data_IF_994507136657
#
_entry.id   IF_994507136657
#
_cell.length_a   1.000
_cell.length_b   1.000
_cell.length_c   1.000
_cell.angle_alpha   90.00
_cell.angle_beta   90.00
_cell.angle_gamma   90.00
#
_symmetry.space_group_name_H-M   'P 1'
#
loop_
_entity.id
_entity.type
_entity.pdbx_description
1 polymer ?
#
# COMPACT_ATOMS: atom_id res chain seq x y z
N UNK A 1 -1.62 2.75 31.64
CA UNK A 1 -0.89 3.13 29.73
C UNK A 1 -2.12 3.20 29.22
N UNK A 2 -2.48 4.57 28.36
CA UNK A 2 -3.75 4.66 28.00
C UNK A 2 -3.05 3.48 27.02
N UNK A 3 -4.53 3.06 26.43
CA UNK A 3 -4.31 1.94 25.23
C UNK A 3 -4.35 2.87 23.89
N UNK A 4 -2.86 2.73 23.29
CA UNK A 4 -2.73 3.42 22.21
C UNK A 4 -3.39 2.64 20.84
N UNK A 5 -3.41 3.95 19.95
CA UNK A 5 -3.72 2.58 18.99
C UNK A 5 -2.87 2.16 18.36
N UNK A 6 -2.76 0.91 18.30
CA UNK A 6 -1.65 0.07 16.90
C UNK A 6 -1.87 0.15 15.47
N UNK A 7 -1.30 1.36 14.89
CA UNK A 7 -1.34 1.31 13.31
C UNK A 7 -0.44 -0.02 13.03
N UNK A 8 -1.07 -0.47 11.92
CA UNK A 8 -0.30 -1.87 11.61
C UNK A 8 1.15 -1.00 10.67
N UNK A 9 2.32 -1.43 10.75
CA UNK A 9 3.28 -0.68 10.15
C UNK A 9 4.26 -1.72 9.59
N UNK A 10 4.96 -1.48 8.23
CA UNK A 10 6.14 -2.23 8.21
C UNK A 10 6.76 -1.32 7.61
N UNK A 11 8.17 -1.63 7.91
CA UNK A 11 9.60 -1.22 7.38
C UNK A 11 9.67 -1.90 6.44
N UNK A 12 10.26 -1.19 5.14
CA UNK A 12 11.17 -2.18 3.89
C UNK A 12 12.34 -1.20 3.61
N UNK A 13 13.25 -2.35 3.31
CA UNK A 13 14.47 -1.56 2.43
C UNK A 13 13.82 -1.24 1.19
N UNK A 14 14.10 -0.47 0.54
CA UNK A 14 13.99 0.56 -1.04
C UNK A 14 14.60 -0.44 -2.15
N UNK A 15 14.65 -1.69 -2.07
CA UNK A 15 14.82 -2.90 -2.91
C UNK A 15 13.86 -3.30 -2.94
N UNK A 16 13.27 -3.36 -1.75
CA UNK A 16 11.35 -4.47 -2.07
C UNK A 16 10.45 -3.41 -2.52
N UNK A 17 10.70 -2.15 -2.32
CA UNK A 17 9.40 -0.88 -2.38
C UNK A 17 9.02 -1.31 -3.64
N UNK A 18 9.05 -1.88 -4.72
CA UNK A 18 8.49 -1.99 -5.71
C UNK A 18 7.94 -2.98 -6.12
N UNK A 19 8.10 -3.92 -5.44
CA UNK A 19 7.13 -5.84 -5.41
C UNK A 19 6.34 -5.19 -4.34
N UNK A 20 6.67 -4.60 -3.13
CA UNK A 20 5.11 -4.44 -2.42
C UNK A 20 4.24 -3.57 -2.55
N UNK A 21 4.84 -2.47 -3.21
CA UNK A 21 3.35 -1.01 -3.80
C UNK A 21 2.85 -2.06 -4.81
N UNK A 22 3.69 -3.00 -5.93
CA UNK A 22 2.17 -3.93 -6.74
C UNK A 22 1.26 -4.92 -5.95
N UNK A 23 2.36 -5.70 -4.62
CA UNK A 23 1.03 -6.59 -3.70
C UNK A 23 0.06 -5.79 -3.48
N UNK A 24 0.59 -4.38 -2.99
CA UNK A 24 -0.35 -3.26 -2.05
C UNK A 24 -1.70 -2.92 -2.67
N UNK A 25 -1.26 -3.01 -4.41
CA UNK A 25 -2.18 -2.56 -5.05
C UNK A 25 -3.04 -3.30 -5.35
N UNK A 26 -2.30 -4.45 -5.98
CA UNK A 26 -3.33 -5.49 -6.25
C UNK A 26 -4.71 -5.90 -5.50
N UNK A 27 -4.07 -5.96 -4.25
CA UNK A 27 -4.83 -6.84 -2.81
C UNK A 27 -5.57 -6.19 -2.66
N UNK A 28 -5.43 -4.26 -2.59
CA UNK A 28 -6.60 -3.38 -2.72
C UNK A 28 -7.17 -3.23 -3.77
N UNK A 29 -7.23 -3.65 -4.60
CA UNK A 29 -8.33 -3.79 -6.21
C UNK A 29 -8.82 -4.84 -6.06
N UNK A 30 -8.51 -5.99 -5.87
CA UNK A 30 -9.25 -7.46 -5.47
C UNK A 30 -9.53 -7.01 -4.23
N UNK A 31 -9.42 -6.60 -3.48
CA UNK A 31 -10.29 -6.32 -2.00
C UNK A 31 -11.37 -5.28 -2.36
N UNK A 32 -11.42 -4.11 -3.21
CA UNK A 32 -12.34 -3.43 -3.33
C UNK A 32 -13.50 -4.38 -4.60
N UNK A 33 -13.00 -4.90 -5.19
CA UNK A 33 -13.90 -5.70 -6.45
C UNK A 33 -15.05 -7.08 -5.41
N UNK A 34 -14.10 -7.48 -4.08
CA UNK A 34 -14.67 -8.34 -3.25
C UNK A 34 -16.06 -7.80 -2.06
N UNK A 35 -15.74 -6.69 -1.92
CA UNK A 35 -16.34 -5.51 -1.53
C UNK A 35 -17.80 -5.28 -2.18
N UNK A 36 -17.06 -4.78 -3.28
CA UNK A 36 -18.57 -4.21 -4.39
C UNK A 36 -19.46 -5.07 -4.42
N UNK A 37 -18.54 -6.45 -4.87
CA UNK A 37 -19.38 -7.90 -5.47
C UNK A 37 -20.20 -8.33 -4.41
N UNK A 38 -19.74 -8.12 -2.84
CA UNK A 38 -20.21 -9.32 -2.01
C UNK A 38 -20.05 -10.55 -2.14
N UNK A 39 -18.57 -10.77 -2.39
CA UNK A 39 -17.88 -11.95 -3.00
C UNK A 39 -17.38 -12.81 -1.60
N UNK A 40 -16.89 -12.44 -0.38
CA UNK A 40 -16.75 -12.50 0.28
C UNK A 40 -16.89 -14.25 1.24
N UNK A 41 -17.98 -14.44 1.11
CA UNK A 41 -18.34 -15.89 1.04
C UNK A 41 -17.84 -16.92 -0.09
N UNK A 42 -16.76 -16.60 -1.07
CA UNK A 42 -16.47 -17.12 -2.34
C UNK A 42 -15.17 -17.37 -2.79
N UNK A 43 -14.34 -17.11 -1.95
CA UNK A 43 -13.06 -16.57 -2.06
C UNK A 43 -12.69 -18.32 -0.89
N UNK A 44 -11.31 -18.81 -1.41
CA UNK A 44 -10.51 -19.60 -0.47
C UNK A 44 -9.93 -18.97 0.72
N UNK A 45 -9.69 -19.40 1.31
CA UNK A 45 -9.42 -18.61 2.75
C UNK A 45 -7.72 -18.41 2.12
N UNK A 46 -6.98 -18.92 1.31
CA UNK A 46 -5.36 -18.58 1.15
C UNK A 46 -5.96 -17.09 0.09
N UNK A 47 -6.82 -17.27 -0.47
CA UNK A 47 -6.91 -15.59 -1.29
C UNK A 47 -7.70 -14.49 -0.16
N UNK A 48 -8.10 -14.48 0.59
CA UNK A 48 -8.55 -14.00 1.44
C UNK A 48 -7.41 -13.55 2.63
N UNK A 49 -6.32 -14.70 2.78
CA UNK A 49 -5.69 -14.04 3.82
C UNK A 49 -4.94 -13.14 3.06
N UNK A 50 -3.76 -13.03 2.25
CA UNK A 50 -3.20 -12.17 0.82
C UNK A 50 -4.21 -11.14 0.81
N UNK A 51 -5.20 -11.12 0.53
CA UNK A 51 -6.07 -9.34 0.23
C UNK A 51 -5.96 -8.90 2.08
N UNK A 52 -6.67 -9.75 2.73
CA UNK A 52 -6.33 -9.22 4.02
C UNK A 52 -5.32 -8.66 4.88
N UNK A 53 -3.82 -9.12 4.32
CA UNK A 53 -2.70 -8.94 4.87
C UNK A 53 -2.31 -7.71 3.91
N UNK A 54 -2.80 -7.29 2.65
CA UNK A 54 -2.31 -6.31 1.62
C UNK A 54 -3.27 -5.08 2.32
N UNK A 55 -4.07 -5.45 2.43
CA UNK A 55 -5.43 -4.08 2.87
C UNK A 55 -4.72 -3.64 4.76
N UNK A 56 -3.86 -4.81 5.34
CA UNK A 56 -3.56 -4.17 6.60
C UNK A 56 -4.57 -4.41 7.81
N UNK A 57 -5.49 -5.37 7.45
CA UNK A 57 -6.79 -5.37 7.94
C UNK A 57 -6.96 -6.95 8.98
N UNK A 58 -8.03 -7.60 9.61
CA UNK A 58 -8.04 -8.59 9.93
C UNK A 58 -9.09 -9.10 9.07
N UNK A 59 -10.20 -8.92 9.14
CA UNK A 59 -11.53 -8.80 7.85
C UNK A 59 -11.69 -7.86 7.21
N UNK A 60 -12.94 -8.22 6.75
CA UNK A 60 -13.92 -7.36 5.49
C UNK A 60 -14.71 -6.25 6.15
N UNK A 61 -14.48 -5.65 6.98
CA UNK A 61 -15.59 -4.53 8.37
C UNK A 61 -15.06 -3.60 7.45
N UNK A 62 -13.65 -3.68 7.05
CA UNK A 62 -13.50 -1.88 6.71
C UNK A 62 -13.46 -1.63 5.20
N UNK A 63 -14.72 -0.88 5.33
CA UNK A 63 -14.68 -0.75 3.64
C UNK A 63 -14.37 -0.25 2.69
N UNK A 64 -13.35 0.83 3.53
CA UNK A 64 -11.95 1.18 2.11
C UNK A 64 -10.55 1.50 3.38
N UNK A 65 -9.99 0.59 3.31
CA UNK A 65 -8.54 -0.07 3.95
C UNK A 65 -7.82 1.48 3.12
N UNK A 66 -7.28 2.18 3.79
CA UNK A 66 -6.39 3.77 3.47
C UNK A 66 -4.66 3.39 3.68
N UNK A 67 -3.84 3.08 3.12
CA UNK A 67 -2.23 3.29 3.33
C UNK A 67 -1.88 4.08 3.53
N UNK A 68 -1.34 4.39 4.15
CA UNK A 68 0.23 5.88 4.00
C UNK A 68 1.32 4.83 3.72
N UNK A 69 1.83 5.99 2.60
CA UNK A 69 3.00 5.44 2.35
C UNK A 69 4.29 6.35 2.88
N UNK A 70 5.42 6.45 3.58
CA UNK A 70 6.38 6.96 3.90
C UNK A 70 7.87 6.82 3.15
N UNK A 71 8.48 7.97 2.39
CA UNK A 71 9.46 8.03 1.76
C UNK A 71 10.27 9.01 2.84
N UNK A 72 11.53 8.36 3.03
CA UNK A 72 12.70 9.11 4.10
C UNK A 72 13.55 9.93 2.96
N UNK A 73 13.66 9.23 1.40
CA UNK A 73 14.29 9.51 0.18
C UNK A 73 13.62 9.67 -0.53
N UNK A 74 12.73 10.36 -1.12
CA UNK A 74 12.28 10.21 -1.93
C UNK A 74 12.66 11.14 -3.30
N UNK A 75 13.81 12.13 -3.43
CA UNK A 75 14.76 12.97 -4.64
C UNK A 75 15.54 11.63 -5.16
N UNK A 76 16.05 10.51 -4.75
CA UNK A 76 16.76 9.90 -4.99
C UNK A 76 16.17 8.71 -6.40
N UNK A 77 15.09 8.75 -6.01
CA UNK A 77 13.83 7.97 -7.07
C UNK A 77 13.41 8.89 -8.39
N UNK A 78 13.34 10.32 -8.08
CA UNK A 78 13.08 11.44 -8.83
C UNK A 78 13.99 12.14 -9.82
N UNK A 79 15.34 11.89 -9.43
CA UNK A 79 16.28 12.06 -9.98
C UNK A 79 16.50 10.72 -11.12
N UNK A 80 16.56 10.01 -10.86
CA UNK A 80 16.30 9.11 -11.94
C UNK A 80 14.98 8.66 -12.73
N UNK A 81 14.52 8.95 -14.21
CA UNK A 81 13.18 8.77 -14.84
C UNK A 81 12.84 7.36 -14.80
N UNK A 82 14.18 6.74 -15.04
CA UNK A 82 13.66 5.04 -15.17
C UNK A 82 13.92 4.40 -14.07
N UNK A 83 14.04 4.53 -13.32
CA UNK A 83 13.25 4.29 -11.69
C UNK A 83 11.51 3.66 -11.75
N UNK A 84 11.41 2.12 -11.51
CA UNK A 84 9.33 1.76 -12.26
C UNK A 84 8.81 2.48 -11.35
N UNK A 85 9.55 3.39 -9.66
CA UNK A 85 8.70 4.18 -8.77
C UNK A 85 8.66 5.65 -9.28
N UNK A 86 9.24 6.05 -10.02
CA UNK A 86 8.94 7.51 -10.73
C UNK A 86 7.94 7.55 -11.11
N UNK A 87 7.14 6.32 -12.29
CA UNK A 87 6.18 6.54 -12.99
C UNK A 87 4.82 6.40 -11.83
N UNK A 88 5.00 5.26 -10.49
CA UNK A 88 4.34 4.75 -9.73
C UNK A 88 3.62 5.72 -8.82
N UNK A 89 4.81 6.54 -8.27
CA UNK A 89 4.51 7.92 -7.41
C UNK A 89 4.10 9.31 -8.21
N UNK A 90 4.44 9.49 -9.53
CA UNK A 90 3.90 10.71 -10.37
C UNK A 90 2.54 10.34 -10.51
N UNK A 91 2.22 9.28 -11.37
CA UNK A 91 0.97 9.03 -11.61
C UNK A 91 0.17 9.08 -10.80
N UNK A 92 0.57 8.15 -9.96
CA UNK A 92 -0.48 8.49 -8.06
C UNK A 92 -1.88 7.79 -8.70
N UNK A 93 -2.04 7.16 -9.17
CA UNK A 93 -3.50 6.01 -9.92
C UNK A 93 -3.31 4.95 -8.91
N UNK A 94 -2.92 4.97 -7.53
CA UNK A 94 -3.25 3.61 -7.02
C UNK A 94 -4.85 4.34 -5.55
N UNK A 95 -5.10 2.92 -5.38
CA UNK A 95 -6.57 3.37 -4.81
C UNK A 95 -6.31 3.34 -3.38
N UNK A 96 -6.52 4.51 -2.74
CA UNK A 96 -6.26 4.95 -1.63
C UNK A 96 -5.42 4.27 -0.61
N UNK A 97 -3.92 5.30 -1.09
CA UNK A 97 -2.85 5.12 -0.84
C UNK A 97 -2.06 6.88 -1.14
N UNK A 98 -1.37 7.18 0.16
CA UNK A 98 -1.61 8.21 0.66
C UNK A 98 0.22 8.27 0.62
N UNK A 99 0.59 9.24 -0.13
CA UNK A 99 2.09 9.06 -0.27
C UNK A 99 2.88 10.58 0.82
N UNK A 100 3.77 10.17 1.41
CA UNK A 100 4.32 11.30 2.50
C UNK A 100 5.89 11.38 1.38
N UNK A 101 6.16 12.31 0.93
CA UNK A 101 7.35 12.15 0.45
C UNK A 101 8.40 12.96 0.56
N UNK A 102 9.59 12.48 1.61
CA UNK A 102 10.26 13.89 1.90
C UNK A 102 11.29 13.77 0.66
N UNK A 103 11.09 15.28 0.36
CA UNK A 103 12.51 15.81 -0.56
C UNK A 103 13.36 16.78 -0.22
N UNK A 104 14.62 15.87 0.07
CA UNK A 104 15.37 16.93 0.56
C UNK A 104 16.74 16.79 -0.69
N UNK A 105 16.50 18.07 -1.16
CA UNK A 105 17.59 18.45 -2.10
C UNK A 105 18.98 18.99 -1.24
N UNK A 106 20.21 18.07 -1.24
CA UNK A 106 21.48 18.39 -0.81
C UNK A 106 21.81 18.28 -1.87
N UNK A 107 22.08 19.98 -2.35
CA UNK A 107 22.52 20.49 -3.03
C UNK A 107 23.73 21.51 -2.53
#
# INVERSE_FOLDING_TARGET
>A
MQDLIKIPTKIVPYAEVNELLDFLIESKQAYDEVIDKKLESKLTEESKELMIEGAGTDDFKIKFPHTIVLFDDAMSIFRNKNNPLFQKLLKNRQPRITYFLFLQDIS
#
